data_IF_131690078258
#
_entry.id   IF_131690078258
#
_cell.length_a   1.000
_cell.length_b   1.000
_cell.length_c   1.000
_cell.angle_alpha   90.00
_cell.angle_beta   90.00
_cell.angle_gamma   90.00
#
_symmetry.space_group_name_H-M   'P 1'
#
loop_
_entity.id
_entity.type
_entity.pdbx_description
1 polymer ?
#
# COMPACT_ATOMS: atom_id res chain seq x y z
N UNK A 1 -13.28 -30.92 -62.83
CA UNK A 1 -11.91 -30.70 -62.23
C UNK A 1 -12.38 -29.03 -61.82
N UNK A 2 -12.09 -28.27 -60.34
CA UNK A 2 -12.42 -27.30 -59.82
C UNK A 2 -11.20 -27.56 -58.51
N UNK A 3 -10.47 -26.61 -58.75
CA UNK A 3 -9.24 -26.78 -57.89
C UNK A 3 -9.42 -25.81 -56.54
N UNK A 4 -9.70 -25.74 -55.24
CA UNK A 4 -10.60 -25.47 -54.30
C UNK A 4 -9.31 -24.64 -53.73
N UNK A 5 -8.62 -23.14 -54.23
CA UNK A 5 -7.88 -22.05 -53.45
C UNK A 5 -8.32 -22.21 -52.38
N UNK A 6 -7.58 -22.53 -51.29
CA UNK A 6 -7.10 -22.35 -49.78
C UNK A 6 -6.61 -20.97 -49.85
N UNK A 7 -7.29 -19.97 -49.26
CA UNK A 7 -6.95 -18.73 -48.78
C UNK A 7 -6.10 -18.80 -47.45
N UNK A 8 -5.11 -19.07 -47.55
CA UNK A 8 -4.47 -19.05 -46.26
C UNK A 8 -4.62 -17.52 -45.60
N UNK A 9 -5.40 -17.37 -44.66
CA UNK A 9 -5.20 -16.73 -43.90
C UNK A 9 -4.20 -16.05 -43.33
N UNK A 10 -3.44 -15.71 -43.64
CA UNK A 10 -1.85 -15.24 -42.70
C UNK A 10 -2.59 -14.03 -41.77
N UNK A 11 -3.50 -13.88 -41.38
CA UNK A 11 -3.16 -13.39 -40.14
C UNK A 11 -2.18 -13.17 -38.65
N UNK A 12 -1.13 -12.46 -39.38
CA UNK A 12 0.48 -12.69 -38.59
C UNK A 12 -0.34 -13.03 -37.01
N UNK A 13 0.19 -14.25 -36.51
CA UNK A 13 0.33 -14.82 -35.12
C UNK A 13 1.40 -13.82 -34.44
N UNK A 14 0.80 -12.53 -34.01
CA UNK A 14 1.90 -11.64 -33.54
C UNK A 14 1.38 -12.44 -31.74
N UNK A 15 2.17 -12.67 -31.34
CA UNK A 15 2.61 -13.61 -30.00
C UNK A 15 1.62 -12.85 -29.05
N UNK A 16 0.73 -13.00 -28.25
CA UNK A 16 -0.27 -12.51 -27.72
C UNK A 16 0.25 -11.91 -25.86
N UNK A 17 1.43 -12.03 -25.56
CA UNK A 17 2.24 -11.79 -24.75
C UNK A 17 3.61 -10.71 -24.64
N UNK A 18 3.82 -10.27 -25.85
CA UNK A 18 4.96 -9.41 -26.22
C UNK A 18 4.67 -8.23 -26.03
N UNK A 19 3.26 -7.95 -25.47
CA UNK A 19 2.81 -6.39 -25.32
C UNK A 19 2.41 -6.57 -23.83
N UNK A 20 2.12 -7.63 -22.91
CA UNK A 20 2.22 -7.33 -21.64
C UNK A 20 2.94 -6.71 -20.68
N UNK A 21 4.20 -6.72 -20.84
CA UNK A 21 5.20 -5.57 -20.26
C UNK A 21 4.59 -4.45 -19.94
N UNK A 22 4.01 -3.78 -21.17
CA UNK A 22 3.81 -2.44 -21.54
C UNK A 22 3.01 -2.22 -20.29
N UNK A 23 2.12 -3.22 -20.05
CA UNK A 23 0.94 -3.12 -19.32
C UNK A 23 1.27 -3.19 -17.72
N UNK A 24 2.42 -3.56 -17.72
CA UNK A 24 3.44 -3.59 -16.13
C UNK A 24 4.08 -1.71 -15.77
N UNK A 25 4.50 -1.80 -17.33
CA UNK A 25 5.21 -0.33 -16.93
C UNK A 25 4.07 0.48 -16.66
N UNK A 26 2.98 0.43 -16.93
CA UNK A 26 1.77 1.92 -17.07
C UNK A 26 1.01 1.40 -15.79
N UNK A 27 0.76 0.28 -14.71
CA UNK A 27 0.54 -0.30 -13.83
C UNK A 27 1.84 0.55 -12.99
N UNK A 28 2.88 0.27 -13.11
CA UNK A 28 4.10 1.22 -12.03
C UNK A 28 3.92 2.37 -12.04
N UNK A 29 3.65 3.17 -13.33
CA UNK A 29 3.68 4.72 -13.79
C UNK A 29 2.24 5.15 -12.73
N UNK A 30 1.27 4.44 -12.59
CA UNK A 30 0.01 4.64 -11.65
C UNK A 30 0.29 4.25 -10.47
N UNK A 31 0.90 3.26 -9.95
CA UNK A 31 1.36 3.17 -8.68
C UNK A 31 2.20 4.28 -8.03
N UNK A 32 3.45 4.51 -8.63
CA UNK A 32 4.84 5.67 -8.22
C UNK A 32 3.63 6.62 -8.33
N UNK A 33 2.65 7.09 -8.51
CA UNK A 33 1.89 8.52 -8.45
C UNK A 33 1.01 8.71 -7.83
N UNK A 34 0.50 7.54 -6.42
CA UNK A 34 -0.20 6.74 -6.26
C UNK A 34 0.43 7.11 -4.62
N UNK A 35 1.45 6.51 -4.98
CA UNK A 35 2.35 6.44 -3.65
C UNK A 35 2.93 7.24 -3.37
N UNK A 36 3.01 8.80 -3.72
CA UNK A 36 3.05 10.07 -3.68
C UNK A 36 2.31 10.17 -2.03
N UNK A 37 1.78 9.48 -1.96
CA UNK A 37 0.70 9.88 -0.34
C UNK A 37 2.29 9.47 0.81
N UNK A 38 2.83 8.76 0.69
CA UNK A 38 4.17 8.24 1.49
C UNK A 38 5.05 9.45 1.71
N UNK A 39 4.82 10.67 0.81
CA UNK A 39 5.64 11.96 1.31
C UNK A 39 4.77 12.64 2.26
N UNK A 40 4.01 12.52 2.92
CA UNK A 40 2.98 13.56 3.26
C UNK A 40 3.96 14.15 4.56
N UNK A 41 4.83 13.31 5.46
CA UNK A 41 5.61 13.80 6.48
C UNK A 41 6.47 15.51 5.95
N UNK A 42 7.03 15.27 4.89
CA UNK A 42 7.69 16.62 4.23
C UNK A 42 7.18 17.75 4.04
N UNK A 43 5.75 17.69 4.22
CA UNK A 43 4.70 18.81 4.07
C UNK A 43 3.96 19.30 5.92
N UNK A 44 4.43 18.64 6.48
CA UNK A 44 3.98 18.61 8.03
C UNK A 44 4.60 20.10 8.89
N UNK A 45 6.13 19.97 8.85
CA UNK A 45 6.42 21.22 9.41
C UNK A 45 5.94 22.80 8.78
N UNK A 46 6.43 22.84 7.28
CA UNK A 46 5.81 23.76 6.40
C UNK A 46 4.49 24.51 6.39
N UNK A 47 3.41 23.83 6.84
CA UNK A 47 2.19 23.63 6.78
C UNK A 47 1.64 23.92 8.43
N UNK A 48 2.67 23.45 9.08
CA UNK A 48 2.10 23.38 10.59
C UNK A 48 3.23 25.45 11.08
N UNK A 49 4.03 25.59 10.35
CA UNK A 49 4.77 27.14 10.41
C UNK A 49 3.75 27.92 9.07
N UNK A 50 3.21 27.69 8.76
CA UNK A 50 2.08 28.90 8.03
C UNK A 50 0.79 29.20 8.38
N UNK A 51 -0.18 27.79 8.73
CA UNK A 51 -0.78 28.52 9.44
C UNK A 51 -1.39 28.06 11.09
N UNK A 52 -0.01 27.60 11.79
CA UNK A 52 -0.35 27.30 13.11
C UNK A 52 -0.70 26.25 13.67
N UNK A 53 -0.95 25.34 12.66
CA UNK A 53 -1.72 23.83 12.90
C UNK A 53 -0.81 23.25 13.70
N UNK A 54 -1.88 22.54 14.88
CA UNK A 54 -1.21 21.50 15.53
C UNK A 54 -0.50 19.99 14.91
N UNK A 55 0.17 19.38 15.58
CA UNK A 55 0.66 18.42 15.28
C UNK A 55 -0.18 16.86 14.88
N UNK A 56 -1.69 17.13 15.44
CA UNK A 56 -2.64 16.36 15.37
C UNK A 56 -3.41 17.03 13.86
N UNK A 57 -3.51 18.57 13.85
CA UNK A 57 -4.11 19.02 12.99
C UNK A 57 -3.40 18.66 11.56
N UNK A 58 -2.18 18.63 11.35
CA UNK A 58 -1.91 18.97 9.92
C UNK A 58 -1.68 17.13 9.62
N UNK A 59 -1.47 16.02 10.66
CA UNK A 59 -1.16 14.91 9.75
C UNK A 59 -2.87 14.52 9.66
N UNK A 60 -4.29 14.74 9.96
CA UNK A 60 -5.74 14.59 9.98
C UNK A 60 -5.76 14.44 8.47
N UNK A 61 -5.22 14.97 6.93
CA UNK A 61 -5.27 15.13 5.84
C UNK A 61 -4.63 13.97 5.15
N UNK A 62 -4.00 13.03 5.37
CA UNK A 62 -3.78 11.94 5.28
C UNK A 62 -3.51 10.88 6.07
N UNK A 63 -4.75 11.25 7.31
CA UNK A 63 -5.00 9.65 8.04
C UNK A 63 -6.87 9.48 7.31
N UNK A 64 -7.45 10.72 6.83
CA UNK A 64 -8.33 10.89 6.47
C UNK A 64 -8.20 10.14 4.75
N UNK A 65 -7.17 10.21 4.62
CA UNK A 65 -6.61 9.91 3.00
C UNK A 65 -6.79 7.88 2.77
N UNK A 66 -5.61 7.88 4.33
CA UNK A 66 -5.64 6.32 4.77
C UNK A 66 -6.88 5.67 4.52
N UNK A 67 -7.79 6.56 5.59
CA UNK A 67 -9.09 5.79 5.77
C UNK A 67 -10.05 5.71 5.14
N UNK A 68 -10.39 6.35 3.88
CA UNK A 68 -10.84 6.60 2.80
C UNK A 68 -10.20 5.72 1.65
N UNK A 69 -9.27 5.08 1.92
CA UNK A 69 -8.99 4.33 0.85
C UNK A 69 -9.71 3.09 0.65
N UNK A 70 -10.42 2.34 1.61
CA UNK A 70 -11.25 1.04 1.91
C UNK A 70 -12.39 1.54 1.10
N UNK A 71 -12.87 2.57 0.94
CA UNK A 71 -14.22 3.31 -0.13
C UNK A 71 -13.69 2.89 -1.42
N UNK A 72 -13.04 3.46 -1.75
CA UNK A 72 -12.23 3.53 -3.10
C UNK A 72 -12.22 1.74 -3.69
N UNK A 73 -11.43 1.28 -2.92
CA UNK A 73 -11.24 -0.31 -3.22
C UNK A 73 -11.90 -1.14 -3.26
N UNK A 74 -12.83 -0.90 -2.36
CA UNK A 74 -14.47 -1.76 -2.60
C UNK A 74 -15.08 -1.18 -3.57
N UNK A 75 -15.48 -0.07 -3.72
CA UNK A 75 -16.36 0.56 -4.74
C UNK A 75 -15.84 0.25 -6.26
N UNK A 76 -14.29 0.23 -6.56
CA UNK A 76 -13.44 0.13 -7.28
C UNK A 76 -13.00 -1.55 -7.85
N UNK A 77 -13.39 -2.14 -7.21
CA UNK A 77 -13.27 -3.67 -7.59
C UNK A 77 -14.34 -4.00 -7.88
N UNK A 78 -15.90 -3.74 -7.24
CA UNK A 78 -16.94 -4.51 -8.25
C UNK A 78 -16.91 -3.49 -9.39
N UNK A 79 -16.77 -2.18 -9.39
CA UNK A 79 -16.69 -2.04 -11.12
C UNK A 79 -16.00 -2.40 -12.21
N UNK A 80 -15.06 -2.97 -11.87
CA UNK A 80 -13.68 -3.40 -12.83
C UNK A 80 -14.13 -4.72 -12.68
N UNK A 81 -15.20 -5.39 -11.83
CA UNK A 81 -15.32 -6.62 -12.86
C UNK A 81 -16.63 -6.66 -14.01
N UNK A 82 -16.99 -5.88 -13.60
CA UNK A 82 -17.95 -5.24 -14.51
C UNK A 82 -18.02 -4.59 -15.92
N UNK A 83 -16.98 -3.69 -15.70
CA UNK A 83 -16.73 -2.50 -16.59
C UNK A 83 -15.38 -2.13 -17.28
N UNK A 84 -14.47 -3.26 -16.82
CA UNK A 84 -12.99 -3.44 -16.79
C UNK A 84 -12.40 -2.87 -16.22
N UNK A 85 -10.61 -2.69 -16.20
CA UNK A 85 -9.76 -1.90 -15.47
C UNK A 85 -9.57 -0.52 -16.19
N UNK A 86 -9.95 0.14 -16.84
CA UNK A 86 -9.56 1.25 -17.58
C UNK A 86 -10.66 2.60 -17.42
N UNK A 87 -11.72 2.54 -17.29
CA UNK A 87 -12.69 3.52 -16.78
C UNK A 87 -12.24 3.47 -14.84
N UNK A 88 -12.13 2.82 -14.14
CA UNK A 88 -11.60 2.46 -12.91
C UNK A 88 -10.72 3.40 -12.45
N UNK A 89 -9.47 3.01 -13.21
CA UNK A 89 -8.18 3.49 -13.15
C UNK A 89 -8.21 4.93 -13.39
N UNK A 90 -8.87 5.39 -14.60
CA UNK A 90 -9.07 6.83 -14.94
C UNK A 90 -9.66 7.72 -13.92
N UNK A 91 -10.96 7.20 -13.33
CA UNK A 91 -11.67 7.58 -12.56
C UNK A 91 -11.02 7.80 -11.15
N UNK A 92 -10.30 7.03 -10.81
CA UNK A 92 -9.73 6.64 -9.79
C UNK A 92 -8.49 8.01 -9.67
N UNK A 93 -7.78 8.55 -10.68
CA UNK A 93 -6.63 9.05 -10.67
C UNK A 93 -7.07 10.13 -10.63
N UNK A 94 -7.99 10.58 -11.63
CA UNK A 94 -8.89 12.05 -11.92
C UNK A 94 -8.97 12.56 -10.49
N UNK A 95 -9.97 11.66 -9.68
CA UNK A 95 -10.44 11.94 -8.63
C UNK A 95 -9.60 12.01 -7.64
N UNK A 96 -8.38 11.17 -7.33
CA UNK A 96 -6.94 11.72 -6.75
C UNK A 96 -6.46 12.78 -6.87
N UNK A 97 -5.83 12.61 -8.13
CA UNK A 97 -5.00 14.22 -8.39
C UNK A 97 -5.99 15.19 -8.46
N UNK A 98 -7.52 15.36 -8.87
CA UNK A 98 -8.32 16.92 -8.21
C UNK A 98 -7.97 17.14 -6.81
N UNK A 99 -8.13 15.91 -6.28
CA UNK A 99 -7.97 15.94 -4.64
C UNK A 99 -6.97 16.85 -4.47
N UNK A 100 -5.72 16.13 -4.68
CA UNK A 100 -4.46 17.13 -4.73
C UNK A 100 -4.28 18.29 -5.05
N UNK A 101 -4.74 18.67 -6.25
CA UNK A 101 -5.12 20.23 -6.78
C UNK A 101 -5.90 21.13 -6.18
N UNK A 102 -7.28 19.93 -5.31
CA UNK A 102 -8.02 21.06 -4.60
C UNK A 102 -7.51 21.40 -3.13
N UNK A 103 -6.05 21.02 -2.64
CA UNK A 103 -5.49 20.64 -1.62
C UNK A 103 -4.60 22.37 -1.61
N UNK A 104 -4.28 22.63 -2.94
CA UNK A 104 -3.50 23.79 -2.93
C UNK A 104 -4.82 25.28 -2.84
N UNK A 105 -5.67 25.30 -2.90
CA UNK A 105 -6.67 26.32 -2.48
C UNK A 105 -6.98 26.29 -1.30
N UNK A 106 -5.99 26.16 -0.56
CA UNK A 106 -6.13 26.05 1.41
C UNK A 106 -5.05 27.28 1.31
N UNK A 107 -6.07 28.53 2.08
CA UNK A 107 -5.24 29.78 1.85
C UNK A 107 -5.12 30.47 3.57
N UNK A 108 -6.05 29.54 4.28
CA UNK A 108 -6.52 29.85 5.74
C UNK A 108 -6.22 28.92 6.44
N UNK A 109 -6.18 29.33 8.05
CA UNK A 109 -6.16 28.25 8.85
C UNK A 109 -7.58 27.91 9.17
N UNK A 110 -8.52 28.34 8.91
CA UNK A 110 -10.00 28.03 9.23
C UNK A 110 -10.15 27.04 8.25
N UNK A 111 -9.39 26.73 7.11
CA UNK A 111 -9.56 26.10 5.60
C UNK A 111 -8.90 24.24 6.09
N UNK A 112 -8.31 24.32 7.20
CA UNK A 112 -8.88 22.91 7.50
C UNK A 112 -8.94 21.63 6.98
N UNK A 113 -10.64 22.08 7.00
CA UNK A 113 -11.67 21.10 6.36
C UNK A 113 -11.25 21.09 4.83
N UNK A 114 -11.52 22.10 3.94
CA UNK A 114 -11.06 21.88 2.83
C UNK A 114 -10.11 20.92 2.40
N UNK A 115 -8.28 21.14 2.97
CA UNK A 115 -7.56 20.00 2.91
C UNK A 115 -8.07 18.51 3.30
N UNK A 116 -8.99 18.51 4.15
CA UNK A 116 -9.47 17.04 4.88
C UNK A 116 -10.23 16.69 3.76
N UNK A 117 -11.36 17.66 3.17
CA UNK A 117 -11.66 16.92 1.90
C UNK A 117 -11.15 16.79 0.98
N UNK A 118 -10.34 17.34 0.33
CA UNK A 118 -9.68 17.30 -0.99
C UNK A 118 -8.63 16.63 -1.07
N UNK A 119 -7.79 16.74 -0.62
CA UNK A 119 -6.98 15.71 -0.42
C UNK A 119 -6.69 14.60 0.82
N UNK A 120 -7.67 14.94 1.58
CA UNK A 120 -8.15 13.51 2.67
C UNK A 120 -9.04 12.47 1.81
N UNK A 121 -10.60 13.12 1.96
CA UNK A 121 -11.93 12.20 1.14
C UNK A 121 -11.82 12.21 -0.33
N UNK A 122 -11.76 12.74 -0.86
CA UNK A 122 -11.20 12.87 -2.55
C UNK A 122 -10.06 12.49 -2.72
N UNK A 123 -8.88 12.46 -2.59
CA UNK A 123 -7.91 11.98 -2.82
C UNK A 123 -7.87 10.85 -2.05
N UNK A 124 -8.12 10.28 -1.34
CA UNK A 124 -8.35 8.73 -0.29
C UNK A 124 -9.20 8.12 -1.13
N UNK A 125 -10.34 8.34 -1.62
CA UNK A 125 -11.25 7.84 -2.41
C UNK A 125 -10.81 7.14 -4.33
N UNK A 126 -10.27 8.19 -4.40
CA UNK A 126 -9.64 8.84 -5.53
C UNK A 126 -8.64 7.02 -5.63
N UNK A 127 -7.48 7.20 -4.41
CA UNK A 127 -6.02 6.19 -4.69
C UNK A 127 -6.99 5.18 -4.51
N UNK A 128 -8.09 4.74 -3.71
CA UNK A 128 -8.82 3.15 -3.19
C UNK A 128 -9.38 2.79 -4.27
N UNK A 129 -9.79 3.74 -5.69
CA UNK A 129 -10.13 3.26 -6.53
C UNK A 129 -8.87 2.82 -7.83
N UNK A 130 -8.20 3.61 -8.00
CA UNK A 130 -7.12 3.81 -8.39
C UNK A 130 -6.12 2.27 -8.37
N UNK A 131 -5.88 1.95 -6.89
CA UNK A 131 -5.40 1.45 -6.32
C UNK A 131 -5.38 -0.19 -6.67
N UNK A 132 -6.46 -0.87 -6.23
CA UNK A 132 -7.01 -2.11 -6.68
C UNK A 132 -6.58 -2.46 -8.43
N UNK A 133 -7.17 -1.29 -9.06
CA UNK A 133 -7.10 -1.65 -10.65
C UNK A 133 -5.86 -2.49 -11.41
N UNK A 134 -4.68 -2.58 -11.02
CA UNK A 134 -3.73 -3.11 -11.77
C UNK A 134 -3.02 -3.99 -10.68
N UNK A 135 -3.50 -4.65 -9.77
CA UNK A 135 -3.47 -5.67 -9.31
C UNK A 135 -4.10 -6.95 -9.28
N UNK A 136 -5.14 -6.40 -9.65
CA UNK A 136 -6.43 -7.35 -10.04
C UNK A 136 -6.21 -7.52 -11.58
N UNK A 137 -5.96 -6.42 -12.23
CA UNK A 137 -5.10 -6.52 -13.47
C UNK A 137 -4.41 -7.15 -14.39
N UNK A 138 -3.27 -7.47 -13.56
CA UNK A 138 -2.09 -8.04 -13.57
C UNK A 138 -2.36 -9.01 -13.69
N UNK A 139 -2.87 -10.08 -12.29
CA UNK A 139 -2.94 -10.78 -11.87
C UNK A 139 -3.50 -11.67 -12.78
N UNK A 140 -4.38 -11.30 -14.29
CA UNK A 140 -5.05 -11.98 -14.98
C UNK A 140 -4.01 -11.81 -16.59
N UNK A 141 -3.34 -10.97 -16.54
CA UNK A 141 -2.36 -10.96 -17.64
C UNK A 141 -1.26 -11.66 -17.13
N UNK A 142 -0.66 -12.67 -16.10
CA UNK A 142 0.87 -13.03 -15.75
C UNK A 142 -0.06 -14.26 -14.86
N UNK A 143 -0.72 -15.28 -15.19
CA UNK A 143 -1.02 -16.26 -14.05
C UNK A 143 0.12 -17.23 -14.10
N UNK A 144 1.10 -17.04 -15.10
CA UNK A 144 2.57 -17.91 -14.93
C UNK A 144 3.76 -17.02 -13.67
N UNK A 145 3.11 -16.42 -13.68
CA UNK A 145 3.92 -14.81 -12.59
C UNK A 145 3.64 -14.26 -11.93
N UNK A 146 2.19 -14.68 -11.16
CA UNK A 146 0.99 -13.60 -10.25
C UNK A 146 1.99 -12.95 -8.76
N UNK A 147 2.76 -13.95 -8.46
CA UNK A 147 3.27 -13.26 -7.14
C UNK A 147 4.18 -11.97 -7.39
N UNK A 148 5.38 -12.34 -8.57
CA UNK A 148 6.15 -11.59 -8.89
C UNK A 148 5.64 -10.23 -9.40
N UNK A 149 4.90 -10.10 -10.82
CA UNK A 149 4.19 -9.07 -10.98
C UNK A 149 3.53 -8.63 -10.13
N UNK A 150 2.17 -8.93 -9.15
CA UNK A 150 1.60 -8.60 -8.35
C UNK A 150 2.48 -7.68 -7.49
N UNK A 151 3.76 -8.20 -6.89
CA UNK A 151 4.89 -7.85 -6.19
C UNK A 151 5.57 -6.28 -7.03
N UNK A 152 6.02 -6.54 -7.94
CA UNK A 152 6.62 -5.09 -8.92
C UNK A 152 5.19 -3.90 -8.77
N UNK A 153 4.48 -4.51 -9.33
CA UNK A 153 2.71 -3.55 -9.39
C UNK A 153 3.17 -2.71 -7.99
N UNK A 154 2.53 -3.90 -6.92
CA UNK A 154 2.72 -2.79 -5.36
C UNK A 154 3.84 -2.50 -4.46
N UNK A 155 5.39 -2.98 -5.20
CA UNK A 155 6.52 -1.86 -4.92
C UNK A 155 6.34 -0.48 -5.66
N UNK A 156 5.77 -0.55 -7.12
CA UNK A 156 5.97 0.95 -7.35
C UNK A 156 5.22 1.82 -6.17
N UNK A 157 4.25 1.37 -5.80
CA UNK A 157 3.39 2.38 -4.62
C UNK A 157 4.66 2.71 -3.82
N UNK A 158 4.94 1.93 -3.44
CA UNK A 158 5.97 2.26 -1.98
C UNK A 158 7.37 3.10 -2.82
N UNK A 159 7.41 2.93 -3.80
CA UNK A 159 8.97 3.73 -4.53
C UNK A 159 8.08 5.19 -4.67
N UNK A 160 6.57 5.81 -4.57
CA UNK A 160 6.44 6.98 -4.77
C UNK A 160 6.86 8.11 -3.91
N UNK A 161 6.97 7.52 -2.56
CA UNK A 161 8.00 8.89 -2.19
C UNK A 161 9.10 9.13 -3.03
N UNK A 162 9.88 8.16 -3.09
CA UNK A 162 11.34 8.42 -4.00
C UNK A 162 11.24 9.56 -4.83
N UNK A 163 10.26 10.11 -5.71
CA UNK A 163 10.52 10.99 -6.39
C UNK A 163 9.66 12.52 -5.95
N UNK A 164 9.08 12.31 -4.77
CA UNK A 164 7.93 12.83 -4.45
C UNK A 164 8.56 14.09 -3.38
N UNK A 165 9.22 13.07 -2.62
CA UNK A 165 9.62 13.79 -1.38
C UNK A 165 10.60 15.35 -1.79
N UNK A 166 11.73 14.77 -2.60
CA UNK A 166 12.59 15.46 -2.87
C UNK A 166 12.18 16.65 -3.62
N UNK A 167 11.34 16.56 -4.87
CA UNK A 167 10.12 17.54 -5.52
C UNK A 167 9.58 18.02 -4.61
N UNK A 168 8.83 17.62 -3.94
CA UNK A 168 8.00 18.50 -2.90
C UNK A 168 8.72 19.69 -2.22
N UNK A 169 10.08 19.02 -1.46
CA UNK A 169 10.68 19.52 -0.64
C UNK A 169 11.17 21.03 -1.60
N UNK A 170 11.69 20.82 -2.69
CA UNK A 170 12.38 21.54 -3.87
C UNK A 170 11.29 22.52 -4.00
N UNK A 171 10.01 22.19 -4.42
CA UNK A 171 8.91 23.38 -4.27
C UNK A 171 8.22 23.87 -3.41
N UNK A 172 8.64 23.36 -2.02
CA UNK A 172 8.29 24.19 -0.98
C UNK A 172 9.25 24.71 -0.59
N UNK A 173 10.36 25.22 -0.77
CA UNK A 173 11.49 26.06 -0.86
C UNK A 173 11.42 27.06 -2.01
N UNK A 174 10.56 27.17 -3.15
CA UNK A 174 10.31 28.46 -3.48
C UNK A 174 8.91 29.30 -3.78
N UNK A 175 8.50 29.02 -2.41
CA UNK A 175 7.33 29.64 -2.31
C UNK A 175 7.01 29.77 -0.87
N UNK A 176 6.67 31.04 -0.83
CA UNK A 176 5.80 31.42 0.82
C UNK A 176 4.56 30.46 1.00
N UNK A 177 3.97 30.97 0.41
CA UNK A 177 2.40 29.70 0.08
C UNK A 177 2.39 28.29 0.06
N UNK A 178 2.60 27.62 1.08
CA UNK A 178 2.53 25.95 1.05
C UNK A 178 2.23 25.18 0.33
N UNK A 179 0.60 25.67 0.62
CA UNK A 179 -0.32 24.90 -0.43
C UNK A 179 -0.45 24.97 -1.68
N UNK A 180 0.11 26.10 -1.98
CA UNK A 180 0.38 26.02 -3.74
C UNK A 180 1.25 24.52 -4.42
N UNK A 181 1.83 24.17 -3.64
CA UNK A 181 3.27 23.17 -4.25
C UNK A 181 2.34 22.56 -4.47
N UNK A 182 0.91 22.09 -4.26
CA UNK A 182 0.38 20.72 -4.24
C UNK A 182 -0.61 20.66 -5.82
N UNK A 183 -0.58 21.98 -6.46
CA UNK A 183 -1.34 22.79 -8.15
C UNK A 183 -0.29 21.27 -8.69
N UNK A 184 1.26 22.19 -9.19
CA UNK A 184 2.01 21.43 -9.79
C UNK A 184 2.09 19.90 -9.51
N UNK A 185 2.18 19.35 -7.98
CA UNK A 185 1.98 17.92 -7.99
C UNK A 185 1.19 17.17 -8.18
N UNK A 186 0.02 17.58 -8.01
CA UNK A 186 -1.56 17.26 -8.65
C UNK A 186 -1.79 17.16 -10.25
N UNK A 187 -0.95 18.00 -11.19
CA UNK A 187 -0.89 17.95 -12.57
C UNK A 187 -0.18 16.83 -12.87
N UNK A 188 1.02 16.58 -12.42
CA UNK A 188 2.16 15.78 -12.86
C UNK A 188 1.01 14.00 -12.07
N UNK A 189 1.04 13.88 -10.93
CA UNK A 189 0.38 12.72 -10.82
C UNK A 189 -0.82 12.49 -12.14
N UNK A 190 -2.16 13.77 -12.16
CA UNK A 190 -2.36 13.87 -13.33
C UNK A 190 -1.84 13.58 -14.69
N UNK A 191 -1.32 13.86 -14.79
CA UNK A 191 -0.38 13.30 -16.24
C UNK A 191 0.12 12.14 -16.54
N UNK A 192 0.88 11.66 -15.37
CA UNK A 192 1.46 10.65 -15.15
C UNK A 192 0.13 9.28 -14.68
N UNK A 193 -0.56 9.59 -14.11
CA UNK A 193 -1.93 8.72 -14.15
C UNK A 193 -2.82 8.06 -14.99
N UNK A 194 -2.58 9.05 -16.15
CA UNK A 194 -4.16 9.28 -16.83
C UNK A 194 -3.25 8.44 -17.60
N UNK A 195 -1.92 8.92 -18.26
CA UNK A 195 -0.71 8.28 -19.67
C UNK A 195 -0.59 7.05 -19.08
N UNK A 196 -0.51 6.15 -17.40
CA UNK A 196 -0.84 4.50 -16.93
C UNK A 196 -2.29 4.11 -17.78
N UNK A 197 -3.28 4.94 -16.96
CA UNK A 197 -4.23 4.09 -16.82
C UNK A 197 -4.87 3.98 -18.40
N UNK A 198 -4.98 4.60 -19.32
CA UNK A 198 -5.02 4.56 -20.89
C UNK A 198 -4.74 2.90 -21.59
N UNK A 199 -3.43 2.55 -20.98
CA UNK A 199 -3.02 1.49 -21.21
C UNK A 199 -3.67 0.34 -20.48
N UNK A 200 -4.67 0.77 -19.65
CA UNK A 200 -5.11 -0.52 -19.11
C UNK A 200 -6.14 -1.69 -19.51
N UNK A 201 -6.21 -2.90 -19.66
CA UNK A 201 -6.85 -3.49 -20.03
C UNK A 201 -6.70 -5.08 -19.93
N UNK A 202 -8.01 -6.05 -19.63
CA UNK A 202 -8.21 -7.05 -19.59
C UNK A 202 -7.77 -7.68 -20.35
N UNK A 203 -6.97 -8.59 -20.29
CA UNK A 203 -6.52 -10.07 -21.90
C UNK A 203 -7.57 -10.49 -22.29
N UNK A 204 -7.40 -10.73 -23.54
CA UNK A 204 -8.54 -11.42 -24.46
C UNK A 204 -9.27 -12.37 -24.16
N UNK A 205 -10.44 -12.76 -24.23
CA UNK A 205 -11.01 -13.87 -24.10
C UNK A 205 -10.20 -15.15 -24.57
N UNK A 206 -10.15 -16.18 -23.92
CA UNK A 206 -9.16 -17.38 -24.00
C UNK A 206 -7.38 -17.27 -23.55
N UNK A 207 -7.66 -16.01 -23.78
CA UNK A 207 -5.89 -15.44 -23.47
C UNK A 207 -5.39 -17.01 -22.74
N UNK A 208 -4.04 -17.32 -23.05
CA UNK A 208 -3.31 -18.53 -22.58
C UNK A 208 -2.05 -17.79 -22.30
N UNK A 209 -0.90 -18.57 -21.65
CA UNK A 209 0.43 -17.70 -21.90
C UNK A 209 1.14 -19.19 -22.66
N UNK A 210 1.96 -19.33 -23.58
CA UNK A 210 2.43 -20.30 -23.83
C UNK A 210 3.54 -21.14 -23.41
N UNK A 211 2.97 -22.74 -23.14
CA UNK A 211 3.80 -23.15 -22.15
C UNK A 211 3.45 -23.48 -20.67
N UNK A 212 2.32 -22.24 -19.97
CA UNK A 212 1.54 -22.37 -19.23
C UNK A 212 0.45 -23.12 -19.16
N UNK A 213 0.62 -24.38 -18.47
CA UNK A 213 -0.21 -25.01 -17.95
C UNK A 213 -0.79 -24.43 -16.65
N UNK A 214 -1.94 -24.33 -16.40
CA UNK A 214 -2.18 -24.00 -14.77
C UNK A 214 -1.93 -25.10 -14.26
N UNK A 215 -0.85 -25.48 -14.01
CA UNK A 215 -0.70 -26.36 -12.51
C UNK A 215 -1.93 -26.28 -11.62
N UNK A 216 -2.64 -27.20 -11.41
CA UNK A 216 -3.63 -27.15 -10.17
C UNK A 216 -2.32 -27.46 -9.27
N UNK A 217 -1.81 -26.64 -8.81
CA UNK A 217 -1.08 -26.63 -7.59
C UNK A 217 -1.62 -26.92 -6.46
N UNK A 218 -2.47 -28.10 -6.30
CA UNK A 218 -2.38 -28.79 -5.26
C UNK A 218 -1.33 -28.89 -4.34
N UNK A 219 -0.88 -27.89 -4.21
CA UNK A 219 -0.43 -27.51 -2.94
C UNK A 219 -1.07 -26.50 -1.90
N UNK A 220 -2.29 -26.69 -2.60
CA UNK A 220 -3.00 -26.68 -1.10
C UNK A 220 -2.93 -27.82 -0.21
N UNK A 221 -2.31 -27.07 0.87
CA UNK A 221 -2.03 -28.54 1.92
C UNK A 221 -3.67 -29.36 1.54
N UNK A 222 -2.59 -30.61 1.69
CA UNK A 222 -3.79 -31.60 1.30
C UNK A 222 -5.07 -31.23 2.13
N UNK A 223 -5.86 -31.21 1.96
CA UNK A 223 -7.11 -30.90 3.06
C UNK A 223 -7.63 -29.43 3.87
N UNK A 224 -7.17 -28.45 2.72
CA UNK A 224 -7.19 -26.93 2.92
C UNK A 224 -8.56 -26.98 1.75
N UNK A 225 -10.13 -26.95 2.75
CA UNK A 225 -11.35 -26.32 2.18
C UNK A 225 -10.83 -24.72 1.58
N UNK A 226 -11.39 -24.45 0.33
CA UNK A 226 -12.36 -23.77 -0.14
C UNK A 226 -12.78 -22.99 0.67
N UNK A 227 -12.27 -21.93 1.25
CA UNK A 227 -13.50 -20.48 2.07
C UNK A 227 -13.96 -19.89 0.85
N UNK A 228 -15.33 -19.27 1.05
CA UNK A 228 -15.98 -17.77 0.44
C UNK A 228 -15.91 -16.84 1.18
N UNK A 229 -15.76 -16.04 0.76
CA UNK A 229 -15.65 -14.56 2.00
C UNK A 229 -16.39 -14.73 2.78
N UNK A 230 -17.71 -14.94 2.71
CA UNK A 230 -18.47 -15.41 3.97
C UNK A 230 -18.07 -16.11 5.10
N UNK A 231 -18.06 -17.12 4.27
CA UNK A 231 -17.32 -18.05 5.11
C UNK A 231 -16.14 -17.83 6.05
N UNK A 232 -14.93 -17.30 5.47
CA UNK A 232 -14.13 -16.70 5.99
C UNK A 232 -13.91 -15.61 6.88
N UNK A 233 -14.91 -14.86 6.69
CA UNK A 233 -15.26 -13.94 7.65
C UNK A 233 -16.42 -14.21 9.20
N UNK A 234 -16.47 -15.93 9.35
CA UNK A 234 -16.57 -16.44 10.33
C UNK A 234 -16.28 -16.81 11.32
N UNK A 235 -14.60 -16.49 10.99
CA UNK A 235 -13.51 -17.58 11.07
C UNK A 235 -12.98 -17.04 12.64
N UNK A 236 -12.58 -16.95 13.48
CA UNK A 236 -11.38 -16.28 14.11
C UNK A 236 -9.92 -15.56 13.30
N UNK A 237 -10.07 -16.78 12.78
CA UNK A 237 -8.34 -16.58 11.74
C UNK A 237 -8.63 -15.48 10.97
N UNK A 238 -9.77 -14.79 10.12
CA UNK A 238 -9.89 -13.77 9.48
C UNK A 238 -9.64 -12.33 10.21
N UNK A 239 -9.95 -12.56 11.46
CA UNK A 239 -9.89 -11.74 12.46
C UNK A 239 -8.15 -10.91 13.09
N UNK A 240 -7.63 -12.61 13.57
CA UNK A 240 -6.43 -12.53 14.03
C UNK A 240 -5.49 -12.26 12.61
N UNK A 241 -5.48 -12.42 11.48
CA UNK A 241 -4.49 -12.21 10.13
C UNK A 241 -5.07 -10.56 10.07
N UNK A 242 -5.97 -10.15 10.04
CA UNK A 242 -6.86 -8.92 9.48
C UNK A 242 -5.84 -7.65 10.85
N UNK A 243 -6.07 -8.16 12.16
CA UNK A 243 -5.34 -7.73 13.24
C UNK A 243 -4.12 -7.95 13.37
N UNK A 244 -2.72 -8.91 12.82
CA UNK A 244 -1.58 -8.99 12.58
C UNK A 244 -1.19 -7.50 11.40
N UNK A 245 -2.36 -7.91 10.36
CA UNK A 245 -1.65 -6.68 8.92
C UNK A 245 -2.35 -5.36 9.75
N UNK A 246 -3.21 -4.82 10.59
CA UNK A 246 -3.48 -3.51 11.20
C UNK A 246 -2.72 -3.20 12.24
N UNK A 247 -2.05 -3.84 12.57
CA UNK A 247 -0.95 -3.80 13.85
C UNK A 247 0.27 -3.43 13.40
N UNK A 248 0.88 -4.23 12.39
CA UNK A 248 1.98 -4.47 11.59
C UNK A 248 1.75 -2.84 10.69
N UNK A 249 0.66 -2.28 10.37
CA UNK A 249 0.45 -1.10 9.77
C UNK A 249 0.44 -0.03 10.56
N UNK A 250 -0.07 -0.10 11.61
CA UNK A 250 -0.20 1.01 12.48
C UNK A 250 0.95 1.61 13.12
N UNK A 251 1.64 0.55 13.50
CA UNK A 251 3.24 0.82 13.75
C UNK A 251 3.90 1.49 12.64
N UNK A 252 3.89 1.08 11.27
CA UNK A 252 4.57 1.84 10.20
C UNK A 252 4.26 2.60 9.77
N UNK A 253 2.87 3.03 9.51
CA UNK A 253 2.30 4.33 8.99
C UNK A 253 1.93 5.34 10.29
N UNK A 254 2.42 5.37 11.63
CA UNK A 254 2.56 5.94 12.58
C UNK A 254 3.86 6.71 12.37
N UNK A 255 5.13 5.68 12.11
CA UNK A 255 6.02 6.67 11.77
C UNK A 255 6.38 7.61 10.69
N UNK A 256 6.00 6.86 9.17
CA UNK A 256 5.56 7.02 7.67
C UNK A 256 5.31 8.68 7.79
N UNK A 257 4.34 8.68 8.42
CA UNK A 257 3.46 10.06 8.78
C UNK A 257 4.04 11.16 9.15
N UNK A 258 5.32 10.77 9.89
CA UNK A 258 5.92 11.84 11.02
C UNK A 258 7.64 11.55 10.54
N UNK A 259 8.11 10.99 9.41
CA UNK A 259 9.60 10.61 9.29
C UNK A 259 10.59 11.32 9.11
N UNK A 260 9.73 12.29 8.25
CA UNK A 260 10.63 14.07 8.01
C UNK A 260 10.59 14.47 9.73
N UNK A 261 9.98 14.76 9.82
CA UNK A 261 10.06 15.63 11.27
C UNK A 261 10.62 14.77 12.55
N UNK A 262 10.31 13.72 12.02
CA UNK A 262 11.30 12.74 13.45
C UNK A 262 12.64 12.79 13.15
N UNK A 263 13.22 12.81 12.19
CA UNK A 263 14.45 12.88 11.09
C UNK A 263 15.06 14.57 11.69
N UNK A 264 14.46 15.30 11.52
CA UNK A 264 14.51 16.62 12.17
C UNK A 264 15.08 16.77 13.79
N UNK A 265 13.57 16.21 14.28
CA UNK A 265 13.42 16.38 16.09
C UNK A 265 14.66 15.63 16.25
N UNK A 266 14.95 14.41 15.99
CA UNK A 266 15.52 13.12 16.76
C UNK A 266 17.40 13.40 16.45
N UNK A 267 17.25 13.69 15.31
CA UNK A 267 18.64 13.09 14.37
C UNK A 267 19.43 14.55 14.13
N UNK A 268 18.56 15.56 14.38
CA UNK A 268 18.80 17.52 14.30
C UNK A 268 19.00 17.64 12.52
N UNK A 269 18.52 16.80 11.51
CA UNK A 269 18.95 16.98 10.22
C UNK A 269 18.45 18.08 9.80
N UNK A 270 18.91 19.05 8.57
CA UNK A 270 18.00 19.81 7.78
C UNK A 270 17.06 19.01 6.84
N UNK A 271 15.77 19.71 6.88
CA UNK A 271 14.29 19.48 6.07
C UNK A 271 14.72 18.73 4.91
N UNK A 272 15.39 19.43 4.06
CA UNK A 272 16.30 18.78 2.63
C UNK A 272 16.98 17.47 3.23
N UNK A 273 17.67 17.20 4.04
CA UNK A 273 18.19 15.97 4.19
C UNK A 273 17.22 14.58 4.74
N UNK A 274 16.05 15.10 5.30
CA UNK A 274 14.90 14.76 5.71
C UNK A 274 14.31 14.06 4.85
N UNK A 275 13.91 15.15 4.09
CA UNK A 275 13.20 14.81 2.58
C UNK A 275 14.19 13.84 1.89
N UNK A 276 15.26 14.06 2.00
CA UNK A 276 15.96 13.02 1.34
C UNK A 276 15.87 11.63 1.50
N UNK A 277 15.88 11.48 2.81
CA UNK A 277 15.94 9.89 3.88
C UNK A 277 14.22 9.62 3.47
N UNK A 278 13.42 10.28 3.53
CA UNK A 278 11.92 9.85 3.23
C UNK A 278 11.91 9.28 1.79
N UNK A 279 12.75 10.07 0.74
CA UNK A 279 12.58 9.61 -0.61
C UNK A 279 13.19 7.87 -0.68
N UNK A 280 14.59 7.68 -0.23
CA UNK A 280 14.73 6.53 0.19
C UNK A 280 14.50 5.51 0.97
N UNK A 281 13.85 5.76 2.04
CA UNK A 281 12.87 5.28 2.60
C UNK A 281 11.55 4.52 2.02
N UNK A 282 11.48 5.07 0.78
CA UNK A 282 10.15 4.62 0.26
C UNK A 282 10.80 3.49 -0.74
N UNK A 283 12.12 3.29 -0.91
CA UNK A 283 12.63 1.90 -1.80
C UNK A 283 12.98 1.07 -0.81
N UNK A 284 12.43 0.99 0.65
CA UNK A 284 12.60 0.13 1.64
C UNK A 284 11.78 -0.99 1.96
N UNK A 285 10.30 0.28 1.51
CA UNK A 285 9.17 -0.09 1.69
C UNK A 285 8.72 -0.85 0.56
N UNK A 286 9.03 -0.83 -0.69
CA UNK A 286 8.99 -1.39 -2.06
C UNK A 286 9.98 -2.89 -1.69
N UNK A 287 10.96 -2.28 -1.14
CA UNK A 287 11.53 -4.21 -1.00
C UNK A 287 11.40 -5.11 -0.18
N UNK A 288 11.39 -4.66 0.87
CA UNK A 288 10.13 -5.18 2.30
C UNK A 288 9.25 -6.45 0.84
N UNK A 289 8.27 -5.60 0.32
CA UNK A 289 6.87 -6.10 0.09
C UNK A 289 7.55 -7.83 -0.44
N UNK A 290 8.78 -7.92 -1.35
CA UNK A 290 9.47 -8.36 -1.77
C UNK A 290 10.16 -9.92 -0.83
N UNK A 291 11.32 -8.85 -0.26
CA UNK A 291 11.69 -9.41 0.54
C UNK A 291 11.56 -10.45 1.44
N UNK A 292 10.09 -9.99 2.33
CA UNK A 292 9.23 -10.54 3.58
C UNK A 292 8.50 -11.55 2.56
N UNK A 293 8.00 -11.41 1.44
CA UNK A 293 6.97 -12.67 1.28
C UNK A 293 7.67 -13.89 0.62
N UNK A 294 9.37 -13.24 0.13
CA UNK A 294 9.92 -14.56 -0.22
C UNK A 294 10.73 -15.20 1.15
N UNK A 295 11.06 -14.56 2.03
CA UNK A 295 11.34 -15.08 2.95
C UNK A 295 10.63 -16.17 3.39
N UNK A 296 9.08 -15.44 4.09
CA UNK A 296 7.96 -15.78 4.55
C UNK A 296 7.82 -17.46 3.70
N UNK A 297 7.98 -17.49 2.64
CA UNK A 297 7.91 -18.47 1.79
C UNK A 297 8.74 -20.05 2.38
N UNK A 298 10.21 -19.97 3.21
CA UNK A 298 11.13 -20.42 3.47
C UNK A 298 11.01 -20.04 5.01
N UNK A 299 10.49 -19.64 5.79
CA UNK A 299 10.17 -19.67 7.37
C UNK A 299 9.48 -19.60 7.64
N UNK A 300 7.95 -19.60 6.97
CA UNK A 300 6.73 -19.60 7.10
C UNK A 300 5.72 -18.81 7.84
N UNK A 301 4.80 -18.06 7.13
CA UNK A 301 4.23 -17.08 7.02
C UNK A 301 3.91 -16.04 8.47
N UNK A 302 3.74 -16.77 9.62
CA UNK A 302 3.51 -16.41 11.11
C UNK A 302 4.65 -16.46 11.33
N UNK A 303 5.88 -16.88 11.41
CA UNK A 303 7.15 -16.11 12.02
C UNK A 303 8.11 -15.62 10.83
N UNK A 304 7.44 -15.14 9.85
CA UNK A 304 7.88 -13.93 9.35
C UNK A 304 7.13 -12.99 9.91
N UNK A 305 5.71 -12.45 10.16
CA UNK A 305 5.21 -11.80 10.72
C UNK A 305 5.65 -11.72 12.33
N UNK A 306 6.27 -12.29 12.82
CA UNK A 306 7.00 -12.24 14.36
C UNK A 306 8.18 -11.46 13.81
N UNK A 307 8.79 -11.72 12.86
CA UNK A 307 9.95 -11.00 12.63
C UNK A 307 10.03 -9.75 12.41
N UNK A 308 8.70 -8.92 11.17
CA UNK A 308 8.42 -8.11 11.18
C UNK A 308 7.93 -7.32 12.51
N UNK A 309 7.04 -8.00 13.42
CA UNK A 309 6.18 -6.69 14.40
C UNK A 309 7.87 -6.87 15.62
N UNK A 310 8.42 -7.91 15.74
CA UNK A 310 10.01 -7.86 16.65
C UNK A 310 11.04 -6.68 15.84
N UNK A 311 11.17 -6.73 14.88
CA UNK A 311 11.86 -5.83 14.19
C UNK A 311 11.45 -4.38 14.32
N UNK A 312 10.08 -4.30 14.60
CA UNK A 312 9.79 -2.77 14.76
C UNK A 312 9.57 -3.00 16.02
N UNK A 313 9.36 -2.92 17.10
CA UNK A 313 9.38 -3.45 18.43
C UNK A 313 10.65 -2.85 19.27
N UNK A 314 11.60 -3.61 18.36
CA UNK A 314 13.22 -3.15 18.41
C UNK A 314 13.60 -1.94 18.12
N UNK A 315 13.18 -1.49 16.68
CA UNK A 315 13.68 -0.34 16.49
C UNK A 315 12.61 0.98 16.54
N UNK A 316 11.81 0.97 17.34
CA UNK A 316 11.25 1.61 17.96
C UNK A 316 11.61 1.63 19.55
N UNK A 317 11.85 1.11 20.17
CA UNK A 317 12.55 1.26 20.87
C UNK A 317 14.24 2.19 21.55
N UNK A 318 14.79 1.56 19.88
CA UNK A 318 16.33 2.61 19.92
C UNK A 318 15.81 3.94 19.35
N UNK A 319 14.71 3.87 18.52
CA UNK A 319 14.82 5.39 17.75
C UNK A 319 14.79 6.43 18.49
N UNK A 320 14.19 7.15 19.36
CA UNK A 320 14.19 8.06 19.97
C UNK A 320 15.50 8.30 20.73
N UNK A 321 16.28 7.48 20.85
CA UNK A 321 17.78 7.63 21.24
C UNK A 321 18.73 7.86 20.02
N UNK A 322 18.02 7.59 18.66
CA UNK A 322 19.34 7.68 17.74
C UNK A 322 19.90 9.05 17.28
N UNK A 323 20.52 9.93 18.32
CA UNK A 323 21.17 10.88 17.61
C UNK A 323 21.68 11.01 15.98
N UNK A 324 22.79 10.05 16.44
CA UNK A 324 23.54 9.64 14.99
C UNK A 324 22.64 9.58 13.77
N UNK A 325 22.97 10.41 12.79
CA UNK A 325 21.42 9.98 11.43
C UNK A 325 21.84 9.05 11.18
N UNK A 326 23.08 8.25 10.71
CA UNK A 326 22.99 7.23 10.37
C UNK A 326 22.27 5.92 10.82
N UNK A 327 22.31 5.92 12.37
CA UNK A 327 21.80 4.59 13.14
C UNK A 327 20.11 5.43 12.89
N UNK A 328 19.92 6.44 13.03
CA UNK A 328 18.31 7.01 12.98
C UNK A 328 17.86 6.32 11.31
N UNK A 329 18.34 6.43 10.18
CA UNK A 329 18.15 6.30 8.81
C UNK A 329 18.15 4.81 8.91
N UNK A 330 18.87 3.80 9.14
CA UNK A 330 19.10 2.42 9.26
C UNK A 330 17.61 1.95 10.04
N UNK A 331 17.15 2.42 11.50
CA UNK A 331 16.27 1.90 12.07
C UNK A 331 15.34 2.07 11.02
N UNK A 332 15.36 3.72 10.86
CA UNK A 332 13.73 3.70 9.59
C UNK A 332 14.04 3.10 8.80
N UNK A 333 14.65 2.67 7.77
CA UNK A 333 14.39 1.54 7.04
C UNK A 333 14.40 0.48 7.10
N UNK A 334 14.74 -0.41 7.99
CA UNK A 334 13.83 -1.63 8.65
C UNK A 334 12.56 -1.70 9.06
N UNK A 335 12.04 -0.39 9.72
CA UNK A 335 11.02 0.02 10.29
C UNK A 335 9.88 0.00 8.54
N UNK A 336 10.36 0.96 7.50
CA UNK A 336 9.74 0.79 6.04
C UNK A 336 9.76 -0.93 5.50
N UNK A 337 10.77 -1.79 5.79
CA UNK A 337 10.90 -2.60 5.16
C UNK A 337 9.85 -3.59 5.95
N UNK A 338 10.14 -3.95 7.27
CA UNK A 338 8.80 -4.42 7.70
C UNK A 338 7.33 -3.75 7.70
N UNK A 339 7.45 -2.79 7.62
CA UNK A 339 5.59 -2.06 7.20
C UNK A 339 4.77 -2.64 5.85
N UNK A 340 6.20 -2.50 4.87
CA UNK A 340 5.93 -3.28 3.13
C UNK A 340 5.85 -4.82 3.69
N UNK A 341 6.56 -5.42 4.48
CA UNK A 341 6.47 -6.74 4.23
C UNK A 341 4.95 -7.05 4.49
N UNK A 342 4.28 -6.55 5.99
CA UNK A 342 3.22 -7.58 5.99
C UNK A 342 1.91 -6.63 4.47
N UNK A 343 1.99 -6.00 3.84
CA UNK A 343 1.19 -5.98 2.43
C UNK A 343 1.84 -7.14 1.73
N UNK A 344 3.25 -7.83 1.74
CA UNK A 344 3.61 -8.38 0.65
C UNK A 344 3.61 -9.89 0.84
N UNK A 345 3.17 -10.23 2.30
CA UNK A 345 3.56 -11.22 2.76
C UNK A 345 1.60 -11.81 2.92
N UNK A 346 0.79 -10.99 3.00
CA UNK A 346 -0.75 -11.21 3.72
C UNK A 346 -1.00 -12.20 2.75
N UNK A 347 -1.32 -11.28 1.05
CA UNK A 347 -1.95 -12.27 0.15
C UNK A 347 -1.88 -13.63 0.27
N UNK A 348 -0.50 -14.05 0.19
CA UNK A 348 -0.21 -15.45 0.03
C UNK A 348 -0.97 -16.21 1.29
N UNK A 349 -0.70 -15.54 2.58
CA UNK A 349 -1.01 -15.83 3.92
C UNK A 349 -2.58 -16.57 4.03
N UNK A 350 -2.95 -15.13 3.63
CA UNK A 350 -4.95 -15.62 3.07
C UNK A 350 -5.09 -16.75 1.90
N UNK A 351 -4.28 -16.93 1.57
CA UNK A 351 -4.21 -18.04 0.41
C UNK A 351 -3.90 -19.53 0.80
N UNK A 352 -3.18 -19.41 1.60
CA UNK A 352 -2.53 -20.48 2.75
C UNK A 352 -3.79 -21.30 3.71
N UNK A 353 -4.61 -20.08 4.01
CA UNK A 353 -5.21 -20.45 5.45
C UNK A 353 -7.11 -20.44 4.65
N UNK A 354 -7.51 -20.03 3.11
CA UNK A 354 -8.41 -19.71 3.18
C UNK A 354 -8.83 -20.99 1.97
N UNK A 355 -7.70 -20.99 1.38
CA UNK A 355 -7.35 -21.73 0.14
C UNK A 355 -7.55 -20.52 -1.40
N UNK A 356 -7.19 -20.59 -2.45
CA UNK A 356 -6.34 -19.95 -3.20
C UNK A 356 -7.96 -19.24 -4.29
N UNK A 357 -8.58 -20.40 -4.60
CA UNK A 357 -9.86 -19.91 -5.26
C UNK A 357 -10.66 -18.20 -4.99
N UNK A 358 -10.85 -17.70 -3.54
CA UNK A 358 -11.04 -16.80 -3.31
C UNK A 358 -10.39 -16.33 -2.51
N UNK A 359 -8.84 -16.70 -2.59
CA UNK A 359 -7.77 -15.54 -1.65
C UNK A 359 -8.30 -13.96 -2.10
N UNK A 360 -8.03 -13.49 -3.22
CA UNK A 360 -8.06 -12.40 -3.48
C UNK A 360 -9.55 -11.53 -3.17
N UNK A 361 -10.62 -11.83 -3.10
CA UNK A 361 -11.90 -11.52 -2.25
C UNK A 361 -11.39 -11.33 -0.44
N UNK A 362 -10.85 -12.21 -0.38
CA UNK A 362 -10.53 -12.30 1.44
C UNK A 362 -10.12 -11.20 1.42
N UNK A 363 -8.14 -11.78 1.13
CA UNK A 363 -7.44 -10.46 1.13
C UNK A 363 -7.80 -9.39 1.01
N UNK A 364 -8.38 -8.44 -0.22
CA UNK A 364 -9.11 -7.53 -0.37
C UNK A 364 -10.46 -6.74 0.74
N UNK A 365 -10.74 -7.49 1.17
CA UNK A 365 -11.75 -7.89 2.69
C UNK A 365 -10.84 -7.43 4.10
N UNK A 366 -9.50 -7.69 4.04
CA UNK A 366 -8.67 -7.57 5.11
C UNK A 366 -7.86 -6.20 4.76
N UNK A 367 -7.85 -5.92 3.46
CA UNK A 367 -7.42 -4.05 3.55
C UNK A 367 -8.02 -3.21 4.67
N UNK A 368 -9.36 -3.52 4.79
CA UNK A 368 -9.71 -2.51 6.41
C UNK A 368 -8.44 -2.28 7.50
N UNK A 369 -8.07 -3.53 7.23
CA UNK A 369 -6.56 -3.27 8.28
C UNK A 369 -5.53 -1.99 8.25
N UNK A 370 -5.27 -1.44 6.69
CA UNK A 370 -4.82 -0.19 6.48
C UNK A 370 -5.48 0.54 6.97
N UNK A 371 -6.63 0.64 6.51
CA UNK A 371 -7.42 1.76 7.08
C UNK A 371 -7.37 2.21 8.44
N UNK A 372 -7.80 1.24 9.02
CA UNK A 372 -8.03 1.13 10.31
C UNK A 372 -6.58 1.70 11.46
N UNK A 373 -5.23 0.77 11.06
CA UNK A 373 -4.50 1.11 11.32
C UNK A 373 -3.30 2.07 11.02
N UNK A 374 -3.99 2.94 9.54
CA UNK A 374 -3.42 3.91 8.86
C UNK A 374 -4.20 4.86 9.38
N UNK A 375 -5.08 5.33 10.02
CA UNK A 375 -5.66 6.20 10.60
C UNK A 375 -5.29 6.47 12.62
N UNK A 376 -5.37 5.16 13.07
CA UNK A 376 -5.24 4.98 14.62
C UNK A 376 -3.83 5.32 14.92
N UNK A 377 -3.04 4.60 13.80
CA UNK A 377 -1.30 4.83 14.09
C UNK A 377 -1.35 6.40 14.60
N UNK A 378 -0.57 6.65 13.31
CA UNK A 378 -0.30 8.37 13.40
C UNK A 378 -1.49 9.53 14.12
N UNK A 379 -2.82 9.30 14.35
CA UNK A 379 -3.71 9.72 15.19
C UNK A 379 -2.77 9.65 16.66
N UNK A 380 -2.80 9.07 17.42
CA UNK A 380 -2.13 8.57 18.20
C UNK A 380 -0.81 8.63 18.84
N UNK A 381 -0.12 8.41 17.44
CA UNK A 381 1.28 9.18 17.78
C UNK A 381 1.37 10.83 17.40
N UNK A 382 1.00 11.77 16.93
CA UNK A 382 0.79 13.13 17.12
C UNK A 382 -0.05 13.71 18.45
N UNK A 383 -1.02 12.55 18.90
CA UNK A 383 -1.33 13.52 20.26
C UNK A 383 -0.68 12.90 21.35
N UNK A 384 0.40 11.86 21.69
CA UNK A 384 1.25 11.47 22.32
C UNK A 384 2.27 12.88 21.99
N UNK A 385 2.73 13.13 20.73
CA UNK A 385 4.06 13.97 20.68
C UNK A 385 3.37 15.33 20.90
N UNK A 386 2.14 16.12 20.94
CA UNK A 386 2.16 17.44 21.62
C UNK A 386 1.71 17.09 23.62
N UNK A 387 1.46 16.23 23.72
CA UNK A 387 0.63 15.73 25.02
C UNK A 387 2.15 15.82 25.83
N UNK A 388 3.39 15.11 25.75
CA UNK A 388 4.38 15.10 26.09
C UNK A 388 5.94 15.91 25.20
N UNK A 389 5.32 16.87 25.70
CA UNK A 389 6.76 18.43 25.49
C UNK A 389 7.26 18.00 23.81
N UNK A 390 5.93 17.86 22.80
CA UNK A 390 6.83 17.89 21.86
C UNK A 390 7.94 16.62 21.66
N UNK A 391 8.57 15.81 22.36
CA UNK A 391 9.12 14.63 22.04
C UNK A 391 8.32 13.50 21.85
N UNK A 392 9.66 12.91 20.69
CA UNK A 392 9.20 11.03 19.65
C UNK A 392 9.25 10.25 20.81
N UNK A 393 9.86 10.63 22.33
CA UNK A 393 10.47 9.62 23.23
C UNK A 393 9.47 8.56 23.56
N UNK A 394 7.88 9.17 24.02
CA UNK A 394 6.58 8.43 24.22
C UNK A 394 6.10 8.03 22.87
N UNK A 395 5.76 8.22 21.99
CA UNK A 395 5.25 7.69 21.22
C UNK A 395 5.65 6.60 20.37
N UNK A 396 7.08 6.70 20.34
CA UNK A 396 7.49 5.62 19.70
C UNK A 396 7.88 4.62 21.07
N UNK A 397 8.11 4.81 22.09
CA UNK A 397 8.06 4.06 23.13
C UNK A 397 6.60 2.65 22.93
N UNK A 398 5.54 3.73 22.96
CA UNK A 398 4.42 3.80 23.38
C UNK A 398 4.27 2.55 21.83
N UNK A 399 4.70 2.83 20.70
CA UNK A 399 4.47 1.95 19.15
C UNK A 399 5.17 1.07 19.67
N UNK A 400 6.31 0.92 20.22
CA UNK A 400 7.49 -0.07 20.32
C UNK A 400 6.77 -1.41 21.30
N UNK A 401 6.02 -0.89 22.84
CA UNK A 401 5.25 -1.93 22.98
C UNK A 401 4.06 -2.62 22.29
N UNK A 402 3.41 -1.69 21.38
CA UNK A 402 2.19 -2.12 20.97
C UNK A 402 2.51 -3.21 19.90
N UNK A 403 4.03 -3.33 18.99
CA UNK A 403 4.42 -3.56 18.73
C UNK A 403 4.95 -5.62 19.09
N UNK A 404 5.45 -5.13 20.34
CA UNK A 404 5.69 -6.31 21.25
C UNK A 404 4.40 -7.11 21.94
N UNK A 405 3.61 -6.67 22.32
CA UNK A 405 2.19 -7.22 22.36
C UNK A 405 1.99 -7.87 21.76
N UNK A 406 1.74 -7.22 20.40
CA UNK A 406 1.16 -7.68 19.05
C UNK A 406 2.03 -9.05 18.37
N UNK A 407 3.39 -9.22 19.34
CA UNK A 407 3.68 -11.05 18.82
C UNK A 407 3.32 -12.23 19.09
N UNK A 408 1.86 -11.63 20.39
CA UNK A 408 0.97 -13.13 20.85
C UNK A 408 0.68 -13.14 19.53
N UNK A 409 -0.34 -12.53 18.84
CA UNK A 409 -1.03 -12.79 17.49
C UNK A 409 -0.61 -13.78 16.64
N UNK A 410 0.12 -13.72 16.21
CA UNK A 410 1.09 -14.58 15.16
C UNK A 410 1.68 -15.90 16.09
N UNK A 411 1.98 -15.99 17.32
CA UNK A 411 2.10 -17.16 17.74
C UNK A 411 1.12 -17.97 18.46
N UNK A 412 -0.41 -17.42 18.11
CA UNK A 412 -1.54 -18.18 18.93
C UNK A 412 -2.48 -18.26 16.87
N UNK A 413 -1.90 -17.55 16.17
CA UNK A 413 -2.99 -17.34 14.80
C UNK A 413 -2.27 -19.24 14.23
N UNK A 414 -3.23 -19.91 14.54
CA UNK A 414 -3.49 -21.85 13.98
C UNK A 414 -4.59 -21.41 12.45
N UNK A 415 -4.38 -22.63 11.46
CA UNK A 415 -4.77 -22.53 10.38
C UNK A 415 -6.08 -23.09 10.90
N UNK A 416 -7.12 -22.81 10.16
CA UNK A 416 -8.66 -23.07 10.62
C UNK A 416 -8.60 -25.12 10.31
N UNK A 417 -9.18 -26.10 11.62
CA UNK A 417 -9.30 -26.60 11.48
C UNK A 417 -10.40 -27.30 10.33
N UNK A 418 -10.21 -27.92 9.89
CA UNK A 418 -10.88 -28.64 8.15
C UNK A 418 -11.78 -29.58 9.35
N UNK A 419 -13.48 -29.43 9.21
CA UNK A 419 -14.42 -29.92 9.68
C UNK A 419 -14.19 -31.48 9.22
N UNK A 420 -13.97 -32.51 9.86
CA UNK A 420 -14.44 -34.45 9.62
C UNK A 420 -14.91 -34.06 8.50
N UNK A 421 -15.01 -34.34 7.35
CA UNK A 421 -15.57 -35.27 6.43
C UNK A 421 -16.37 -36.12 6.91
N UNK A 422 -18.04 -35.61 7.56
CA UNK A 422 -19.29 -36.90 8.07
C UNK A 422 -18.98 -37.98 6.86
N UNK A 423 -17.76 -39.32 6.64
CA UNK A 423 -18.68 -40.27 6.07
C UNK A 423 -19.39 -40.93 6.02
N UNK A 424 -20.90 -40.24 6.85
CA UNK A 424 -22.17 -40.91 7.28
C UNK A 424 -22.97 -40.63 5.94
N UNK A 425 -22.86 -40.48 4.72
CA UNK A 425 -23.88 -40.43 3.96
C UNK A 425 -23.55 -41.21 2.18
N UNK A 426 -23.30 -42.55 2.44
CA UNK A 426 -23.25 -43.57 1.58
C UNK A 426 -24.37 -44.65 2.18
#
# INVERSE_FOLDING_TARGET
MAAASASTNSATDRDPTRGRWWIVVAAVLVQLALGAVYAWSVFNKPLQGQFGWSKTEVVLPFEVAIGCIVIGTFVGGRIQDRRGPRPVALAGVVLYSLGIIGASFTNTKDQLWLLVLTYGVMGGIGLGLAYITPIAMLAKWFPDRRGLITGIAVAGFGFGAVLTAPVAKALLGGTDDKPSVFLPLGIAYLIAGVAGALFFRNPPQGYRVPGFEPKQTGRAVAGTRAYTLSEALRTPQWYMLTAILALNTACGIAFISQASDAAQDVAGVTAATAAGLVGVLGLFNGAGRVAWAWLSDRIGRMRAFLGMLALQAICFAILPHAAAFAVFAVLAALIYLAYGGGFGTMPATAADYFGTPNAGAIYGAMIVAWSIGGVVGPLVTAWLYEANDQSYTVPFTVIAVVALVSLVLPLVTRMPSTPAVNERSR
#
